data_IF_107378316069
#
_entry.id   IF_107378316069
#
_cell.length_a   1.000
_cell.length_b   1.000
_cell.length_c   1.000
_cell.angle_alpha   90.00
_cell.angle_beta   90.00
_cell.angle_gamma   90.00
#
_symmetry.space_group_name_H-M   'P 1'
#
loop_
_entity.id
_entity.type
_entity.pdbx_description
1 polymer ?
#
# COMPACT_ATOMS: atom_id res chain seq x y z
N UNK A 1 -50.80 -44.69 -8.38
CA UNK A 1 -51.63 -43.86 -9.19
C UNK A 1 -52.45 -42.89 -7.68
N UNK A 2 -51.57 -41.35 -7.68
CA UNK A 2 -52.01 -40.21 -6.92
C UNK A 2 -52.85 -40.58 -5.84
N UNK A 3 -52.19 -39.59 -4.78
CA UNK A 3 -51.36 -38.16 -4.46
C UNK A 3 -50.28 -37.89 -3.11
N UNK A 4 -49.52 -37.47 -3.21
CA UNK A 4 -48.64 -36.80 -2.15
C UNK A 4 -49.29 -35.70 -2.20
N UNK A 5 -49.57 -35.24 -1.30
CA UNK A 5 -50.35 -33.83 -0.97
C UNK A 5 -51.03 -33.07 -0.08
N UNK A 6 -50.49 -32.13 1.16
CA UNK A 6 -51.05 -31.41 2.10
C UNK A 6 -50.39 -32.05 3.44
N UNK A 7 -49.24 -31.74 4.11
CA UNK A 7 -49.00 -32.15 5.64
C UNK A 7 -47.83 -31.18 6.02
N UNK A 8 -47.22 -29.69 5.10
CA UNK A 8 -46.50 -28.80 5.71
C UNK A 8 -46.90 -27.31 5.12
N UNK A 9 -47.96 -26.89 5.62
CA UNK A 9 -47.88 -25.70 6.21
C UNK A 9 -48.40 -25.28 7.48
N UNK A 10 -47.77 -24.28 8.13
CA UNK A 10 -47.90 -23.75 9.41
C UNK A 10 -47.07 -23.95 10.62
N UNK A 11 -45.61 -23.84 9.78
CA UNK A 11 -44.45 -23.36 11.08
C UNK A 11 -44.28 -21.98 10.72
N UNK A 12 -44.36 -21.28 11.85
CA UNK A 12 -43.92 -19.73 12.08
C UNK A 12 -43.40 -18.86 10.92
N UNK A 13 -44.84 -18.14 11.04
CA UNK A 13 -44.21 -16.46 10.84
C UNK A 13 -43.60 -15.85 11.50
N UNK A 14 -42.80 -16.82 11.37
CA UNK A 14 -41.42 -15.84 12.60
C UNK A 14 -41.16 -14.00 11.67
N UNK A 15 -41.86 -13.14 11.79
CA UNK A 15 -41.54 -12.06 11.23
C UNK A 15 -40.36 -11.72 12.74
N UNK A 16 -39.39 -12.02 11.40
CA UNK A 16 -37.57 -11.86 11.63
C UNK A 16 -37.89 -10.23 12.04
N UNK A 17 -38.29 -9.10 12.54
CA UNK A 17 -37.36 -7.52 12.63
C UNK A 17 -35.99 -8.21 12.59
N UNK A 18 -35.76 -7.49 11.47
CA UNK A 18 -34.05 -7.39 11.58
C UNK A 18 -34.08 -6.67 12.77
N UNK A 19 -33.48 -6.34 13.40
CA UNK A 19 -32.52 -5.86 14.36
C UNK A 19 -32.09 -4.86 13.57
N UNK A 20 -31.71 -3.68 13.27
CA UNK A 20 -30.85 -2.93 13.25
C UNK A 20 -29.77 -3.01 13.86
N UNK A 21 -28.65 -3.74 13.05
CA UNK A 21 -27.45 -4.32 13.27
C UNK A 21 -26.78 -2.94 14.25
N UNK A 22 -26.12 -2.65 15.10
CA UNK A 22 -25.91 -1.63 15.67
C UNK A 22 -24.84 -1.71 15.31
N UNK A 23 -23.90 -0.74 13.71
CA UNK A 23 -22.88 -0.49 13.63
C UNK A 23 -21.85 0.32 14.49
N UNK A 24 -21.47 -0.17 15.41
CA UNK A 24 -20.54 0.43 16.59
C UNK A 24 -19.49 -0.15 17.14
N UNK A 25 -17.95 0.28 17.10
CA UNK A 25 -17.06 -0.20 17.78
C UNK A 25 -17.29 0.42 19.09
N UNK A 26 -16.63 -0.39 20.68
CA UNK A 26 -16.54 -0.26 21.56
C UNK A 26 -15.44 -0.05 22.13
N UNK A 27 -14.75 1.11 22.46
CA UNK A 27 -13.32 1.31 23.19
C UNK A 27 -13.22 0.75 24.38
N UNK A 28 -12.58 -0.13 24.93
CA UNK A 28 -12.62 -0.96 26.13
C UNK A 28 -11.02 -0.60 26.54
N UNK A 29 -11.13 -0.17 27.61
CA UNK A 29 -9.63 0.07 28.59
C UNK A 29 -8.21 -1.52 28.45
N UNK A 30 -9.16 -2.05 28.41
CA UNK A 30 -8.68 -3.61 28.39
C UNK A 30 -7.84 -4.08 26.48
N UNK A 31 -7.94 -3.17 25.40
CA UNK A 31 -7.36 -3.12 24.36
C UNK A 31 -6.99 -1.46 24.19
N UNK A 32 -5.94 -2.15 23.50
CA UNK A 32 -5.49 -1.22 22.69
C UNK A 32 -5.18 -0.59 21.60
N UNK A 33 -6.40 -1.43 20.60
CA UNK A 33 -6.02 -1.77 19.11
C UNK A 33 -7.40 -2.09 18.63
N UNK A 34 -8.42 -1.84 17.43
CA UNK A 34 -8.98 -1.98 16.84
C UNK A 34 -9.06 -2.25 15.34
N UNK A 35 -8.79 -3.30 14.58
CA UNK A 35 -9.26 -2.91 13.29
C UNK A 35 -11.21 -2.88 12.84
N UNK A 36 -11.11 -1.57 12.30
CA UNK A 36 -12.28 -1.46 11.70
C UNK A 36 -12.83 -2.32 10.42
N UNK A 37 -13.26 -3.42 10.60
CA UNK A 37 -13.58 -4.47 9.85
C UNK A 37 -14.90 -3.99 9.15
N UNK A 38 -15.86 -4.56 8.15
CA UNK A 38 -16.75 -4.02 7.52
C UNK A 38 -17.68 -4.76 7.88
N UNK A 39 -17.75 -5.76 8.81
CA UNK A 39 -19.32 -5.53 9.86
C UNK A 39 -19.49 -4.27 10.82
N UNK A 40 -18.91 -3.16 10.57
CA UNK A 40 -18.75 -2.25 11.58
C UNK A 40 -19.30 -1.26 10.46
N UNK A 41 -18.97 -1.26 9.26
CA UNK A 41 -19.31 0.23 8.45
C UNK A 41 -20.28 -0.40 7.60
N UNK A 42 -20.86 1.26 7.28
CA UNK A 42 -21.60 1.61 6.35
C UNK A 42 -21.14 2.42 5.04
N UNK A 43 -21.30 1.75 3.53
CA UNK A 43 -20.30 2.26 2.56
C UNK A 43 -22.06 3.03 1.65
N UNK A 44 -21.66 4.31 0.98
CA UNK A 44 -22.05 4.52 -0.07
C UNK A 44 -21.12 5.27 -1.43
N UNK A 45 -21.77 4.76 -2.50
CA UNK A 45 -20.94 5.14 -3.33
C UNK A 45 -21.50 6.27 -4.19
N UNK A 46 -20.96 8.01 -4.26
CA UNK A 46 -21.17 8.92 -4.86
C UNK A 46 -20.62 8.60 -6.54
N UNK A 47 -21.54 8.45 -6.84
CA UNK A 47 -21.09 8.41 -8.34
C UNK A 47 -20.74 9.66 -9.00
N UNK A 48 -21.12 10.82 -8.55
CA UNK A 48 -20.79 12.11 -8.95
C UNK A 48 -19.45 12.62 -8.35
N UNK A 49 -18.97 12.02 -7.22
CA UNK A 49 -17.61 12.66 -6.42
C UNK A 49 -17.84 14.05 -6.08
N UNK A 50 -18.98 14.46 -5.65
CA UNK A 50 -19.43 16.32 -5.45
C UNK A 50 -19.88 16.40 -4.39
N UNK A 51 -20.76 15.02 -3.55
CA UNK A 51 -21.42 15.70 -2.36
C UNK A 51 -20.94 16.14 -1.63
N UNK A 52 -21.41 16.97 -0.59
CA UNK A 52 -20.34 17.48 0.62
C UNK A 52 -20.95 16.13 1.84
N UNK A 53 -20.44 16.66 2.99
CA UNK A 53 -20.91 16.48 4.12
C UNK A 53 -22.24 17.05 4.31
N UNK A 54 -22.65 18.19 4.58
CA UNK A 54 -23.66 18.37 4.71
C UNK A 54 -25.33 18.30 3.66
N UNK A 55 -25.02 17.72 2.34
CA UNK A 55 -25.87 16.85 1.87
C UNK A 55 -25.83 15.49 2.05
N UNK A 56 -24.98 14.82 2.71
CA UNK A 56 -25.31 13.63 3.15
C UNK A 56 -25.73 13.44 4.45
N UNK A 57 -25.59 14.29 5.38
CA UNK A 57 -26.28 14.73 6.50
C UNK A 57 -27.20 14.68 6.32
N UNK A 58 -28.58 14.81 5.12
CA UNK A 58 -29.69 15.02 5.44
C UNK A 58 -30.58 13.77 4.92
N UNK A 59 -31.92 13.61 5.96
CA UNK A 59 -32.23 12.32 6.46
C UNK A 59 -32.30 11.54 5.11
N UNK A 60 -32.22 12.16 4.22
CA UNK A 60 -32.65 11.15 2.44
C UNK A 60 -31.22 10.45 1.86
N UNK A 61 -30.24 10.79 2.42
CA UNK A 61 -29.00 9.97 2.11
C UNK A 61 -29.18 9.07 3.43
N UNK A 62 -29.02 9.10 4.62
CA UNK A 62 -28.83 7.88 5.54
C UNK A 62 -29.73 6.89 5.49
N UNK A 63 -30.39 6.66 4.14
CA UNK A 63 -31.01 5.72 4.13
C UNK A 63 -30.11 4.89 2.71
N UNK A 64 -29.85 5.28 2.23
CA UNK A 64 -28.61 4.80 1.13
C UNK A 64 -27.46 4.00 1.47
N UNK A 65 -27.24 4.28 2.40
CA UNK A 65 -26.09 3.34 3.33
C UNK A 65 -25.81 2.46 3.69
N UNK A 66 -25.38 1.52 2.87
CA UNK A 66 -25.49 -0.19 2.91
C UNK A 66 -24.37 -0.94 3.95
N UNK A 67 -24.74 -1.65 4.68
CA UNK A 67 -23.72 -2.16 5.38
C UNK A 67 -22.70 -3.06 4.09
N UNK A 68 -21.22 -2.47 4.76
CA UNK A 68 -20.52 -3.06 3.71
C UNK A 68 -20.31 -4.65 3.81
N UNK A 69 -20.75 -5.46 4.18
CA UNK A 69 -21.14 -7.10 4.72
C UNK A 69 -19.56 -7.74 4.96
N UNK A 70 -19.06 -8.53 4.55
CA UNK A 70 -17.94 -9.36 4.20
C UNK A 70 -16.68 -8.81 3.12
N UNK A 71 -17.56 -7.39 2.52
CA UNK A 71 -16.14 -6.75 1.70
C UNK A 71 -15.22 -6.38 2.09
N UNK A 72 -14.56 -5.92 1.29
CA UNK A 72 -12.49 -5.25 2.20
C UNK A 72 -13.37 -3.80 1.61
N UNK A 73 -12.64 -3.04 2.61
CA UNK A 73 -12.98 -1.45 2.56
C UNK A 73 -11.94 -0.90 0.98
N UNK A 74 -12.45 -0.93 0.21
CA UNK A 74 -12.21 -0.76 -0.97
C UNK A 74 -13.15 -0.02 -1.90
N UNK A 75 -12.10 1.15 -2.86
CA UNK A 75 -12.52 1.92 -3.87
C UNK A 75 -12.82 1.55 -5.17
N UNK A 76 -13.98 0.91 -5.50
CA UNK A 76 -13.88 -0.16 -7.03
C UNK A 76 -13.95 1.08 -8.10
N UNK A 77 -14.41 2.18 -8.39
CA UNK A 77 -14.55 3.14 -9.10
C UNK A 77 -14.00 4.65 -8.96
N UNK A 78 -13.04 3.92 -9.72
CA UNK A 78 -11.65 5.91 -10.00
C UNK A 78 -12.76 6.90 -10.28
N UNK A 79 -13.78 6.83 -10.77
CA UNK A 79 -14.58 8.20 -11.23
C UNK A 79 -15.14 8.78 -9.85
N UNK A 80 -15.84 7.67 -8.79
CA UNK A 80 -16.45 8.01 -7.27
C UNK A 80 -15.42 8.43 -6.40
N UNK A 81 -16.61 9.19 -5.39
CA UNK A 81 -15.94 9.16 -3.91
C UNK A 81 -16.43 8.08 -3.34
N UNK A 82 -16.19 7.58 -2.50
CA UNK A 82 -17.32 6.71 -1.60
C UNK A 82 -17.14 6.76 -0.18
N UNK A 83 -18.51 7.01 0.31
CA UNK A 83 -18.74 7.16 1.94
C UNK A 83 -18.26 6.34 2.75
N UNK A 84 -17.59 6.14 3.92
CA UNK A 84 -17.71 5.22 5.20
C UNK A 84 -18.50 5.98 6.24
N UNK A 85 -19.57 5.34 6.60
CA UNK A 85 -19.92 5.84 7.98
C UNK A 85 -19.55 4.78 9.05
N UNK A 86 -19.33 4.84 10.75
CA UNK A 86 -19.09 4.12 11.55
C UNK A 86 -19.15 4.91 12.83
N UNK A 87 -19.83 4.02 13.98
CA UNK A 87 -19.71 4.96 15.22
C UNK A 87 -19.04 4.24 16.18
N UNK A 88 -18.29 5.20 17.19
CA UNK A 88 -17.37 4.54 18.09
C UNK A 88 -18.03 5.11 19.49
N UNK A 89 -17.66 4.28 20.37
CA UNK A 89 -18.54 4.22 21.64
C UNK A 89 -17.62 4.04 22.70
N UNK A 90 -17.05 5.18 23.04
CA UNK A 90 -15.89 5.43 23.78
C UNK A 90 -16.06 5.49 25.30
N UNK A 91 -15.89 3.57 25.71
CA UNK A 91 -16.25 3.89 27.63
C UNK A 91 -14.90 3.56 28.74
N UNK A 92 -13.82 4.01 27.75
CA UNK A 92 -12.71 4.35 28.31
C UNK A 92 -12.17 5.36 29.43
N UNK A 93 -11.05 5.54 30.34
CA UNK A 93 -11.35 5.89 31.27
C UNK A 93 -10.53 7.50 30.70
N UNK A 94 -11.11 8.57 31.65
CA UNK A 94 -11.04 10.36 31.05
C UNK A 94 -9.54 10.17 30.73
N UNK A 95 -8.75 10.67 29.55
CA UNK A 95 -7.77 11.15 29.23
C UNK A 95 -6.73 10.29 28.58
N UNK A 96 -7.70 8.65 27.95
CA UNK A 96 -6.99 8.09 26.96
C UNK A 96 -7.21 9.08 25.90
N UNK A 97 -5.92 9.48 25.05
CA UNK A 97 -6.08 9.78 23.75
C UNK A 97 -6.32 8.34 22.57
N UNK A 98 -7.15 8.28 21.59
CA UNK A 98 -7.50 7.81 20.33
C UNK A 98 -7.00 8.23 19.22
N UNK A 99 -6.55 7.31 18.32
CA UNK A 99 -6.58 8.23 16.92
C UNK A 99 -7.18 6.96 16.02
N UNK A 100 -7.81 7.59 14.88
CA UNK A 100 -7.75 6.36 13.74
C UNK A 100 -6.82 6.30 12.40
N UNK A 101 -5.94 5.52 12.59
CA UNK A 101 -4.57 5.58 11.59
C UNK A 101 -5.48 4.31 10.16
N UNK A 102 -4.83 4.85 8.78
CA UNK A 102 -5.74 4.41 7.71
C UNK A 102 -4.14 3.73 7.05
N UNK A 103 -3.69 2.86 6.78
CA UNK A 103 -2.79 2.29 6.32
C UNK A 103 -2.44 1.73 4.72
N UNK A 104 -2.98 3.06 4.18
CA UNK A 104 -2.85 3.37 2.57
C UNK A 104 -2.35 5.16 2.08
N UNK A 105 -1.26 5.15 2.57
CA UNK A 105 -0.56 6.77 1.80
C UNK A 105 -0.39 6.81 0.81
N UNK A 106 -1.01 6.57 -0.23
CA UNK A 106 -1.25 6.60 -1.44
C UNK A 106 -2.30 6.86 -1.92
N UNK A 107 -3.48 7.15 -0.60
CA UNK A 107 -5.21 7.90 -0.81
C UNK A 107 -5.06 9.07 -1.39
N UNK A 108 -5.20 9.65 -2.77
CA UNK A 108 -5.40 10.79 -3.56
C UNK A 108 -6.22 12.08 -2.92
N UNK A 109 -7.64 11.52 -1.99
CA UNK A 109 -8.15 12.30 -0.97
C UNK A 109 -8.82 11.93 0.07
N UNK A 110 -8.66 11.45 1.19
CA UNK A 110 -9.21 11.44 2.78
C UNK A 110 -9.80 12.35 3.29
N UNK A 111 -11.00 12.45 3.80
CA UNK A 111 -11.58 13.53 4.46
C UNK A 111 -12.05 12.98 5.75
N UNK A 112 -11.98 13.26 6.78
CA UNK A 112 -12.35 12.51 7.87
C UNK A 112 -13.55 13.72 8.36
N UNK A 113 -15.03 12.91 9.05
CA UNK A 113 -15.53 14.11 9.33
C UNK A 113 -16.26 13.35 10.89
N UNK A 114 -16.00 14.51 12.11
CA UNK A 114 -16.29 14.08 13.02
C UNK A 114 -17.90 14.77 13.51
N UNK A 115 -18.67 14.11 14.05
CA UNK A 115 -20.47 14.69 14.37
C UNK A 115 -19.63 15.60 15.64
N UNK A 116 -20.69 16.65 15.73
CA UNK A 116 -20.97 16.97 17.05
C UNK A 116 -22.12 17.43 17.29
N UNK A 117 -22.39 18.31 18.32
CA UNK A 117 -23.53 19.15 18.39
C UNK A 117 -23.48 20.28 17.27
N UNK A 118 -22.86 20.88 17.16
CA UNK A 118 -22.44 22.05 16.66
C UNK A 118 -22.11 21.95 14.40
N UNK A 119 -22.39 20.76 14.30
CA UNK A 119 -22.34 20.47 13.27
C UNK A 119 -20.98 19.54 13.19
N UNK A 120 -19.94 19.46 12.09
CA UNK A 120 -18.81 18.57 11.56
C UNK A 120 -17.22 19.27 11.78
N UNK A 121 -16.56 18.49 12.59
CA UNK A 121 -15.03 18.75 12.53
C UNK A 121 -14.59 18.21 11.24
N UNK A 122 -13.58 18.87 10.41
CA UNK A 122 -13.51 18.40 9.27
C UNK A 122 -12.01 17.91 9.29
N UNK A 123 -11.22 16.83 8.72
CA UNK A 123 -10.07 17.06 8.55
C UNK A 123 -9.68 16.50 7.17
N UNK A 124 -8.78 16.83 6.78
CA UNK A 124 -8.67 16.63 4.80
C UNK A 124 -6.92 16.46 4.72
N UNK A 125 -7.05 15.39 4.22
CA UNK A 125 -5.56 14.92 3.92
C UNK A 125 -5.18 14.09 2.31
N UNK A 126 -4.44 13.83 1.79
CA UNK A 126 -4.19 13.16 0.91
C UNK A 126 -2.67 12.94 0.37
N UNK A 127 -2.44 12.20 0.02
CA UNK A 127 -1.04 12.14 -1.41
C UNK A 127 -1.17 13.37 -2.26
N UNK A 128 -2.09 14.40 -2.31
CA UNK A 128 -2.37 15.03 -3.20
C UNK A 128 -2.05 16.80 -2.53
N UNK A 129 -2.08 16.45 -1.16
CA UNK A 129 -1.37 17.63 -0.10
C UNK A 129 -0.28 17.43 0.11
N UNK A 130 1.03 18.52 0.52
CA UNK A 130 1.83 18.85 0.99
C UNK A 130 2.03 17.95 2.31
N UNK A 131 2.95 17.31 2.07
CA UNK A 131 3.29 16.33 3.70
C UNK A 131 3.05 17.25 5.00
N UNK A 132 3.76 18.33 5.06
CA UNK A 132 3.89 19.19 6.32
C UNK A 132 1.91 19.30 6.76
N UNK A 133 1.23 19.31 5.69
CA UNK A 133 -0.17 19.46 6.45
C UNK A 133 -0.70 17.82 7.26
N UNK A 134 0.01 16.91 7.47
CA UNK A 134 0.01 16.22 7.89
C UNK A 134 0.01 16.57 9.36
N UNK A 135 -1.48 16.03 10.42
CA UNK A 135 -1.23 16.41 11.42
C UNK A 135 0.05 15.70 12.58
N UNK A 136 0.29 14.97 12.28
CA UNK A 136 1.38 13.97 13.24
C UNK A 136 2.48 13.66 12.46
N UNK A 137 2.61 14.19 11.32
CA UNK A 137 3.79 13.82 10.21
C UNK A 137 4.52 12.56 10.65
N UNK A 138 3.50 11.56 10.05
CA UNK A 138 3.58 10.55 9.79
C UNK A 138 3.55 9.73 8.55
N UNK A 139 3.90 8.81 8.21
CA UNK A 139 3.93 8.49 6.79
C UNK A 139 2.36 7.70 6.48
N UNK A 140 1.68 7.46 7.46
CA UNK A 140 0.21 6.89 6.88
C UNK A 140 -0.39 8.33 7.43
N UNK A 141 -1.87 8.21 7.37
CA UNK A 141 -2.85 8.98 7.55
C UNK A 141 -3.34 9.03 8.91
N UNK A 142 -3.40 9.92 9.91
CA UNK A 142 -3.79 9.98 11.12
C UNK A 142 -4.40 10.49 11.69
N UNK A 143 -6.17 10.35 11.90
CA UNK A 143 -7.32 10.98 12.44
C UNK A 143 -7.00 11.37 14.17
N UNK A 144 -6.97 12.38 14.84
CA UNK A 144 -7.45 12.28 16.25
C UNK A 144 -8.70 12.15 16.63
N UNK A 145 -9.28 10.96 17.76
CA UNK A 145 -10.43 11.39 18.07
C UNK A 145 -10.61 12.45 19.50
N UNK A 146 -11.47 13.09 19.93
CA UNK A 146 -11.55 13.46 21.34
C UNK A 146 -11.71 12.60 22.43
N UNK A 147 -11.29 13.49 23.36
CA UNK A 147 -10.76 12.58 24.89
C UNK A 147 -12.07 12.53 25.21
N UNK A 148 -13.44 12.32 24.74
CA UNK A 148 -14.73 12.53 25.42
C UNK A 148 -15.10 10.87 25.46
N UNK A 149 -16.16 10.65 26.44
CA UNK A 149 -16.59 9.47 26.40
C UNK A 149 -17.55 9.16 26.03
N UNK A 150 -18.09 10.21 25.03
CA UNK A 150 -19.16 10.06 23.94
C UNK A 150 -19.44 8.81 22.97
N UNK A 151 -20.29 9.11 22.40
CA UNK A 151 -20.81 8.10 21.02
C UNK A 151 -20.22 8.69 19.56
N UNK A 152 -19.27 8.83 18.86
CA UNK A 152 -19.11 9.58 18.22
C UNK A 152 -19.62 8.91 17.06
N UNK A 153 -20.14 9.51 15.94
CA UNK A 153 -20.43 9.44 14.66
C UNK A 153 -19.53 10.12 13.98
N UNK A 154 -18.77 9.27 13.15
CA UNK A 154 -17.45 9.75 12.31
C UNK A 154 -17.91 9.11 10.92
N UNK A 155 -17.55 9.86 9.65
CA UNK A 155 -17.20 9.90 8.30
C UNK A 155 -16.23 9.86 7.70
N UNK A 156 -15.69 8.71 6.81
CA UNK A 156 -14.75 9.20 5.77
C UNK A 156 -15.42 9.13 4.43
N UNK A 157 -14.49 10.41 3.96
CA UNK A 157 -15.06 10.52 2.13
C UNK A 157 -13.77 10.09 1.93
N UNK A 158 -13.71 9.23 0.91
CA UNK A 158 -12.36 8.69 0.19
C UNK A 158 -12.50 8.52 -1.34
N UNK A 159 -11.37 9.65 -2.27
CA UNK A 159 -11.49 10.05 -3.85
C UNK A 159 -10.36 9.37 -3.85
N UNK A 160 -10.14 8.23 -4.92
CA UNK A 160 -8.27 8.03 -5.52
C UNK A 160 -8.68 7.32 -6.83
N UNK A 161 -7.50 7.72 -7.52
CA UNK A 161 -7.45 6.96 -9.02
C UNK A 161 -6.64 5.52 -8.60
N UNK A 162 -6.18 5.12 -7.45
CA UNK A 162 -5.99 3.81 -7.54
C UNK A 162 -6.97 2.72 -6.69
N UNK A 163 -7.14 1.44 -7.81
CA UNK A 163 -7.63 0.56 -6.56
C UNK A 163 -6.71 0.14 -5.28
N UNK A 164 -7.58 0.99 -4.51
CA UNK A 164 -6.64 1.03 -2.72
C UNK A 164 -7.87 0.18 -2.00
N UNK A 165 -7.24 -0.91 -1.44
CA UNK A 165 -7.84 -1.41 -0.16
C UNK A 165 -7.60 -0.77 0.86
N UNK A 166 -7.88 -0.59 1.62
CA UNK A 166 -7.37 0.18 2.92
C UNK A 166 -8.03 -0.16 4.39
N UNK A 167 -7.18 -0.22 5.07
CA UNK A 167 -7.23 -0.73 6.46
C UNK A 167 -7.54 0.45 7.75
N UNK A 168 -8.22 0.38 8.03
CA UNK A 168 -8.71 1.33 9.31
C UNK A 168 -8.41 0.97 10.72
N UNK A 169 -7.08 1.55 10.93
CA UNK A 169 -7.32 0.83 12.76
C UNK A 169 -7.29 2.10 13.76
N UNK A 170 -8.15 1.53 14.48
CA UNK A 170 -8.48 2.83 15.90
C UNK A 170 -7.49 1.99 17.06
N UNK A 171 -6.51 3.04 17.36
CA UNK A 171 -5.26 2.80 18.19
C UNK A 171 -5.23 3.74 19.32
N UNK A 172 -4.81 3.60 20.41
CA UNK A 172 -4.27 4.56 21.58
C UNK A 172 -2.82 4.95 20.99
N UNK A 173 -2.96 6.86 21.43
CA UNK A 173 -1.89 7.23 21.25
C UNK A 173 -0.54 6.58 21.56
N UNK A 174 -0.39 6.31 22.46
CA UNK A 174 0.83 6.01 23.30
C UNK A 174 1.25 4.81 22.50
N UNK A 175 0.25 3.79 22.06
CA UNK A 175 0.09 2.62 21.60
C UNK A 175 1.07 2.62 19.75
N UNK A 176 0.37 3.41 19.54
CA UNK A 176 0.73 4.37 17.99
C UNK A 176 2.15 4.65 17.99
N UNK A 177 2.73 5.66 19.10
CA UNK A 177 3.92 6.02 19.27
C UNK A 177 5.05 5.14 19.39
N UNK A 178 4.80 3.90 20.12
CA UNK A 178 5.61 3.01 20.51
C UNK A 178 6.00 2.16 18.99
N UNK A 179 4.84 1.82 18.46
CA UNK A 179 4.84 1.26 17.41
C UNK A 179 5.88 1.98 16.36
N UNK A 180 5.59 3.11 15.67
CA UNK A 180 5.81 3.77 14.73
C UNK A 180 7.51 4.41 15.35
N UNK A 181 7.64 4.73 16.78
CA UNK A 181 9.03 4.66 16.75
C UNK A 181 9.80 3.50 16.44
N UNK A 182 9.40 1.98 16.77
CA UNK A 182 9.88 0.74 16.43
C UNK A 182 10.21 0.63 15.01
N UNK A 183 9.20 0.85 14.12
CA UNK A 183 8.97 0.59 12.67
C UNK A 183 9.49 1.63 11.87
N UNK A 184 10.44 2.93 12.42
CA UNK A 184 11.53 3.71 12.09
C UNK A 184 12.81 3.44 12.53
N UNK A 185 13.02 2.75 13.58
CA UNK A 185 14.10 2.07 13.93
C UNK A 185 14.35 1.07 12.71
N UNK A 186 13.53 -0.09 12.59
CA UNK A 186 13.75 -0.72 11.09
C UNK A 186 13.54 -0.60 9.81
N UNK A 187 12.97 0.70 9.62
CA UNK A 187 13.46 1.32 8.52
C UNK A 187 14.71 1.94 8.40
N UNK A 188 15.30 2.55 9.49
CA UNK A 188 16.72 3.26 9.90
C UNK A 188 17.84 2.12 9.20
N UNK A 189 17.54 1.00 10.03
CA UNK A 189 18.59 -0.33 10.05
C UNK A 189 18.77 -0.26 8.58
N UNK A 190 17.27 -0.87 8.01
CA UNK A 190 17.15 -1.25 6.67
C UNK A 190 17.95 -0.30 5.36
N UNK A 191 17.36 0.97 5.64
CA UNK A 191 18.23 1.95 4.52
C UNK A 191 19.40 2.44 4.73
N UNK A 192 20.00 2.12 5.94
CA UNK A 192 21.53 2.21 6.62
C UNK A 192 22.39 1.41 5.71
N UNK A 193 22.03 -0.35 5.98
CA UNK A 193 22.07 -1.27 5.29
C UNK A 193 22.73 -1.14 3.76
N UNK A 194 21.48 -0.77 2.98
CA UNK A 194 21.70 -0.61 1.72
C UNK A 194 22.40 0.38 1.48
N UNK A 195 22.46 1.53 2.50
CA UNK A 195 23.29 2.88 2.38
C UNK A 195 25.11 2.44 2.04
N UNK A 196 25.48 1.75 3.67
CA UNK A 196 26.85 1.10 3.70
C UNK A 196 27.02 0.44 2.60
N UNK A 197 26.26 -0.55 1.90
CA UNK A 197 26.76 -1.71 1.04
C UNK A 197 27.05 -0.94 -0.45
N UNK A 198 25.76 0.02 -0.32
CA UNK A 198 26.13 1.19 -2.19
C UNK A 198 27.69 2.17 -1.89
N UNK A 199 27.81 2.66 -0.75
CA UNK A 199 28.80 3.45 -0.28
C UNK A 199 30.62 2.67 -0.31
N UNK A 200 29.96 0.90 -0.16
CA UNK A 200 31.06 0.41 0.32
C UNK A 200 31.34 0.24 -1.19
N UNK A 201 30.45 0.03 -2.30
CA UNK A 201 30.12 -0.42 -3.71
C UNK A 201 31.31 0.56 -4.63
N UNK A 202 30.97 2.18 -3.98
CA UNK A 202 31.59 3.27 -4.41
C UNK A 202 33.12 3.35 -3.97
N UNK A 203 32.86 2.33 -3.21
CA UNK A 203 35.09 2.48 -2.76
C UNK A 203 35.42 1.37 -4.01
N UNK A 204 34.91 0.11 -3.87
CA UNK A 204 35.34 -0.79 -4.74
C UNK A 204 35.54 -0.47 -6.05
N UNK A 205 34.81 0.73 -6.27
CA UNK A 205 34.63 1.05 -7.79
C UNK A 205 36.37 2.25 -7.92
N UNK A 206 36.20 2.61 -7.02
CA UNK A 206 37.73 3.51 -6.76
C UNK A 206 39.15 2.95 -6.80
N UNK A 207 38.51 1.66 -5.91
CA UNK A 207 40.02 1.04 -5.97
C UNK A 207 39.91 -0.30 -7.27
N UNK A 208 39.21 -1.10 -7.74
CA UNK A 208 39.22 -1.96 -8.53
C UNK A 208 39.11 -0.49 -9.81
N UNK A 209 38.41 -0.27 -10.24
CA UNK A 209 38.23 0.86 -11.69
C UNK A 209 37.44 0.19 -12.73
N UNK A 210 36.32 -0.72 -11.58
CA UNK A 210 35.39 -1.52 -12.31
C UNK A 210 34.12 -0.85 -12.66
N UNK A 211 33.76 -0.84 -13.58
CA UNK A 211 32.29 0.16 -13.78
C UNK A 211 31.41 -0.72 -13.42
N UNK A 212 31.06 -2.40 -13.04
CA UNK A 212 30.38 -2.94 -12.51
C UNK A 212 30.18 -2.41 -11.19
N UNK A 213 31.02 -1.87 -10.07
CA UNK A 213 30.93 -1.39 -8.95
C UNK A 213 30.24 -0.51 -9.37
N UNK A 214 30.28 0.36 -9.85
CA UNK A 214 29.30 1.94 -10.25
C UNK A 214 27.63 0.99 -10.91
N UNK A 215 27.63 0.88 -11.32
CA UNK A 215 25.77 0.34 -11.78
C UNK A 215 26.03 -0.57 -10.92
N UNK A 216 26.18 -1.66 -9.76
CA UNK A 216 25.42 -2.01 -8.65
C UNK A 216 25.42 -1.26 -7.48
N UNK A 217 26.24 -0.16 -7.48
CA UNK A 217 26.03 1.04 -6.30
C UNK A 217 24.45 1.79 -6.77
N UNK A 218 24.66 1.95 -8.09
CA UNK A 218 23.54 3.60 -8.74
C UNK A 218 22.30 1.91 -8.57
N UNK A 219 22.42 0.75 -8.28
CA UNK A 219 21.10 -0.40 -8.72
C UNK A 219 21.00 0.09 -7.46
N UNK A 220 21.30 -0.10 -5.87
CA UNK A 220 21.33 -0.28 -4.36
C UNK A 220 20.78 1.16 -4.41
N UNK A 221 20.93 2.34 -4.54
CA UNK A 221 20.62 3.78 -4.06
C UNK A 221 18.97 3.58 -4.85
N UNK A 222 19.19 3.20 -6.10
CA UNK A 222 17.75 2.82 -6.79
C UNK A 222 16.84 2.37 -6.17
N UNK A 223 17.05 0.75 -5.49
CA UNK A 223 16.69 0.10 -4.55
C UNK A 223 15.89 0.50 -3.22
N UNK A 224 16.94 1.48 -3.12
CA UNK A 224 16.36 2.06 -1.40
C UNK A 224 15.32 3.23 -1.91
N UNK A 225 15.79 3.89 -2.96
CA UNK A 225 14.57 4.98 -3.53
C UNK A 225 13.24 4.36 -3.58
N UNK A 226 13.73 3.14 -4.20
CA UNK A 226 11.61 2.47 -4.60
C UNK A 226 11.33 2.17 -3.38
N UNK A 227 12.21 1.32 -2.54
CA UNK A 227 11.45 0.80 -1.32
C UNK A 227 11.06 2.03 -0.60
N UNK A 228 11.24 3.32 -0.52
CA UNK A 228 10.91 4.62 0.24
C UNK A 228 9.98 5.01 -0.67
N UNK A 229 9.77 4.86 -1.71
CA UNK A 229 8.10 5.23 -2.24
C UNK A 229 7.12 4.03 -1.91
N UNK A 230 7.54 3.01 -1.76
CA UNK A 230 6.40 1.59 -1.53
C UNK A 230 6.19 1.76 -0.07
N UNK A 231 6.96 2.44 1.02
CA UNK A 231 6.64 2.79 2.67
C UNK A 231 5.99 3.82 2.83
N UNK A 232 6.23 5.00 1.59
CA UNK A 232 6.00 6.38 1.99
C UNK A 232 6.86 7.39 2.52
N UNK A 233 7.80 6.74 2.98
CA UNK A 233 8.67 7.74 3.61
C UNK A 233 9.72 8.51 2.69
N UNK A 234 9.87 8.08 1.46
CA UNK A 234 10.09 9.02 0.19
C UNK A 234 9.74 10.45 0.17
N UNK A 235 8.24 10.19 0.51
CA UNK A 235 7.04 11.43 0.51
C UNK A 235 7.67 12.69 2.01
N UNK A 236 8.04 11.79 3.05
CA UNK A 236 8.18 12.04 3.84
C UNK A 236 9.81 12.98 4.15
N UNK A 237 10.83 12.63 3.64
CA UNK A 237 11.74 13.04 3.95
C UNK A 237 12.23 13.27 2.80
N UNK A 238 11.99 13.30 1.57
CA UNK A 238 13.07 13.26 -0.15
C UNK A 238 12.39 14.34 -0.55
N UNK A 239 10.71 14.80 -0.67
CA UNK A 239 9.95 15.25 -1.48
C UNK A 239 8.94 16.16 -0.92
N UNK A 240 8.76 16.45 0.38
CA UNK A 240 7.68 16.54 1.25
C UNK A 240 6.99 17.72 0.43
N UNK A 241 7.17 18.67 0.17
CA UNK A 241 6.85 19.63 -0.62
C UNK A 241 6.33 19.41 -2.16
N UNK A 242 6.37 18.13 -2.71
CA UNK A 242 6.06 17.77 -4.36
C UNK A 242 5.20 16.89 -4.34
N UNK A 243 3.76 16.85 -4.29
CA UNK A 243 2.84 16.15 -4.51
C UNK A 243 2.86 15.18 -5.53
N UNK A 244 3.09 16.49 -6.67
CA UNK A 244 3.36 15.85 -8.13
C UNK A 244 4.15 14.65 -8.18
N UNK A 245 5.69 14.91 -7.96
CA UNK A 245 6.95 13.96 -7.76
C UNK A 245 6.27 12.69 -7.33
N UNK A 246 5.17 12.78 -6.01
CA UNK A 246 5.18 11.84 -4.77
C UNK A 246 4.24 10.45 -5.85
N UNK A 247 3.37 11.50 -6.71
CA UNK A 247 2.15 10.79 -7.34
C UNK A 247 3.02 9.65 -8.11
N UNK A 248 4.02 10.50 -8.94
CA UNK A 248 4.67 9.17 -10.59
C UNK A 248 6.20 8.82 -9.71
N UNK A 249 6.41 8.71 -8.30
CA UNK A 249 7.66 8.83 -7.43
C UNK A 249 7.61 6.83 -7.99
N UNK A 250 6.63 5.95 -8.03
CA UNK A 250 6.61 4.40 -7.61
C UNK A 250 7.29 4.54 -8.85
N UNK A 251 6.72 5.02 -9.56
CA UNK A 251 6.74 4.63 -11.57
C UNK A 251 8.40 5.06 -11.93
N UNK A 252 8.62 6.01 -11.36
CA UNK A 252 10.21 6.86 -11.56
C UNK A 252 11.13 5.86 -10.85
N UNK A 253 10.98 5.61 -9.74
CA UNK A 253 12.03 4.55 -8.52
C UNK A 253 12.01 3.42 -9.11
N UNK A 254 11.12 2.55 -10.25
CA UNK A 254 11.30 1.32 -10.64
C UNK A 254 11.94 1.70 -11.76
N UNK A 255 12.73 2.54 -12.77
CA UNK A 255 13.38 2.88 -14.20
C UNK A 255 14.60 3.22 -13.27
N UNK A 256 14.82 3.95 -12.20
CA UNK A 256 16.41 4.17 -11.33
C UNK A 256 16.88 3.08 -10.60
N UNK A 257 15.99 1.86 -10.07
CA UNK A 257 16.37 0.62 -9.89
C UNK A 257 16.78 -0.43 -11.08
N UNK A 258 16.29 -0.63 -12.27
CA UNK A 258 15.85 -2.00 -13.22
C UNK A 258 16.74 -1.32 -14.30
N UNK A 259 17.05 -0.17 -14.56
CA UNK A 259 18.01 0.55 -15.76
C UNK A 259 19.58 -0.33 -15.28
N UNK A 260 20.16 0.34 -13.97
CA UNK A 260 21.30 0.16 -13.45
C UNK A 260 21.56 -1.49 -13.21
N UNK A 261 20.59 -1.92 -12.92
CA UNK A 261 20.17 -3.44 -12.08
C UNK A 261 20.66 -4.19 -13.77
N UNK A 262 19.83 -3.64 -14.41
CA UNK A 262 20.37 -4.03 -15.85
C UNK A 262 21.49 -4.38 -16.37
N UNK A 263 21.95 -3.14 -16.68
CA UNK A 263 23.49 -3.10 -16.84
C UNK A 263 24.50 -3.78 -15.69
N UNK A 264 24.23 -3.69 -14.37
CA UNK A 264 25.00 -4.45 -13.59
C UNK A 264 25.58 -5.92 -13.60
N UNK A 265 23.62 -6.64 -13.95
CA UNK A 265 23.95 -8.05 -14.26
C UNK A 265 24.16 -8.73 -15.57
N UNK A 266 24.11 -7.77 -16.76
CA UNK A 266 24.62 -7.88 -17.80
C UNK A 266 26.53 -7.73 -17.73
N UNK A 267 26.57 -7.07 -16.89
CA UNK A 267 28.67 -6.88 -16.57
C UNK A 267 28.95 -8.16 -15.90
N UNK A 268 28.41 -8.24 -14.63
CA UNK A 268 28.54 -9.01 -14.02
C UNK A 268 28.70 -10.50 -14.56
N UNK A 269 27.83 -10.85 -15.07
CA UNK A 269 27.72 -12.46 -15.73
C UNK A 269 28.29 -12.48 -17.34
N UNK A 270 29.15 -11.49 -16.82
CA UNK A 270 29.43 -11.22 -18.83
C UNK A 270 28.74 -11.25 -19.90
N UNK A 271 27.48 -11.18 -20.06
CA UNK A 271 26.44 -11.12 -20.86
C UNK A 271 26.36 -10.85 -22.19
N UNK A 272 27.01 -9.97 -22.35
CA UNK A 272 27.66 -9.16 -23.52
C UNK A 272 28.29 -10.32 -24.68
N UNK A 273 29.67 -10.96 -23.85
CA UNK A 273 30.34 -11.75 -24.25
C UNK A 273 29.51 -13.25 -24.96
N UNK A 274 28.94 -13.37 -23.47
CA UNK A 274 28.29 -14.97 -23.73
C UNK A 274 27.33 -15.47 -24.25
N UNK A 275 26.18 -13.87 -24.74
CA UNK A 275 24.96 -14.16 -25.27
C UNK A 275 24.84 -12.94 -25.90
N UNK A 276 25.50 -12.72 -26.63
CA UNK A 276 24.94 -11.16 -27.48
C UNK A 276 24.39 -11.03 -27.78
N UNK A 277 22.88 -11.81 -28.52
CA UNK A 277 21.33 -11.91 -28.67
C UNK A 277 20.62 -11.73 -27.07
N UNK A 278 21.18 -11.90 -26.36
CA UNK A 278 20.56 -10.98 -24.72
C UNK A 278 20.70 -9.99 -24.71
N UNK A 279 21.81 -9.72 -24.53
CA UNK A 279 22.12 -8.41 -24.42
C UNK A 279 21.83 -7.49 -25.40
N UNK A 280 22.10 -7.62 -26.61
CA UNK A 280 20.93 -6.89 -27.32
C UNK A 280 19.19 -6.82 -27.13
N UNK A 281 18.38 -7.90 -26.39
CA UNK A 281 17.29 -7.72 -26.25
C UNK A 281 16.94 -6.70 -24.61
N UNK A 282 18.26 -7.07 -23.95
CA UNK A 282 17.89 -6.27 -22.80
C UNK A 282 18.21 -4.86 -22.91
N UNK A 283 19.13 -4.33 -24.15
CA UNK A 283 18.99 -3.37 -24.70
C UNK A 283 17.97 -2.43 -25.44
N UNK A 284 17.54 -3.50 -26.05
CA UNK A 284 15.34 -3.08 -26.45
C UNK A 284 14.65 -2.98 -25.44
N UNK A 285 14.75 -3.67 -24.51
CA UNK A 285 14.00 -3.85 -23.22
C UNK A 285 13.87 -2.62 -22.65
N UNK A 286 15.48 -2.10 -21.83
CA UNK A 286 15.58 -0.99 -21.45
C UNK A 286 15.13 0.84 -22.69
N UNK A 287 14.83 0.68 -23.86
CA UNK A 287 14.43 1.58 -24.40
C UNK A 287 13.06 1.30 -24.54
N UNK A 288 12.22 0.88 -25.16
CA UNK A 288 11.09 0.67 -24.52
C UNK A 288 10.21 0.72 -23.05
N UNK A 289 11.01 0.54 -22.01
CA UNK A 289 10.64 1.03 -20.80
C UNK A 289 11.10 1.86 -20.36
N UNK A 290 11.77 2.87 -21.12
CA UNK A 290 12.04 4.39 -21.32
C UNK A 290 11.10 4.76 -22.11
N UNK A 291 10.93 4.56 -23.19
CA UNK A 291 9.58 5.26 -23.93
C UNK A 291 8.06 5.44 -23.23
N UNK A 292 7.82 4.09 -21.89
CA UNK A 292 7.01 4.25 -21.32
C UNK A 292 6.41 5.33 -20.34
N UNK A 293 7.52 5.80 -19.91
CA UNK A 293 7.80 7.08 -18.86
C UNK A 293 6.99 8.41 -19.53
N UNK A 294 6.73 8.71 -20.86
CA UNK A 294 5.86 9.26 -21.41
C UNK A 294 4.45 9.06 -21.27
N UNK A 295 3.81 7.62 -21.08
CA UNK A 295 2.72 7.48 -21.07
C UNK A 295 1.97 7.57 -19.72
N UNK A 296 1.41 8.31 -19.52
CA UNK A 296 0.75 8.92 -18.31
C UNK A 296 -0.87 7.84 -18.78
N UNK A 297 -1.07 6.49 -18.14
CA UNK A 297 -2.20 5.82 -18.69
C UNK A 297 -2.91 5.71 -17.59
N UNK A 298 -4.37 6.28 -16.78
CA UNK A 298 -5.30 5.68 -15.86
C UNK A 298 -5.87 4.37 -16.80
N UNK A 299 -5.35 3.15 -17.42
CA UNK A 299 -5.48 2.28 -17.88
C UNK A 299 -5.05 0.94 -16.75
N UNK A 300 -5.25 0.50 -16.52
CA UNK A 300 -5.47 -0.52 -15.38
C UNK A 300 -4.71 -1.73 -15.85
N UNK A 301 -5.33 -2.34 -17.49
CA UNK A 301 -4.66 -3.12 -17.81
C UNK A 301 -3.08 -2.98 -18.20
N UNK A 302 -2.90 -1.59 -18.06
CA UNK A 302 -1.77 -0.97 -19.27
C UNK A 302 -0.16 -1.10 -17.71
N UNK A 303 -1.02 -0.85 -16.70
CA UNK A 303 -0.18 -0.62 -15.53
C UNK A 303 -0.16 -2.08 -15.43
N UNK A 304 -0.68 -2.98 -15.52
CA UNK A 304 -0.46 -4.40 -14.90
C UNK A 304 0.69 -5.03 -15.55
N UNK A 305 0.21 -4.64 -17.05
CA UNK A 305 1.41 -5.12 -18.07
C UNK A 305 2.38 -4.80 -17.98
N UNK A 306 2.76 -3.50 -17.43
CA UNK A 306 3.79 -2.37 -16.96
C UNK A 306 4.56 -3.18 -15.90
N UNK A 307 3.63 -3.82 -15.39
CA UNK A 307 4.33 -4.55 -14.01
C UNK A 307 5.00 -5.70 -14.48
N UNK A 308 4.18 -6.70 -14.81
CA UNK A 308 4.72 -7.91 -15.73
C UNK A 308 5.81 -7.63 -16.40
N UNK A 309 6.07 -6.82 -17.44
CA UNK A 309 7.10 -6.36 -17.78
C UNK A 309 8.55 -5.94 -17.22
N UNK A 310 8.40 -5.34 -15.75
CA UNK A 310 9.51 -5.38 -14.91
C UNK A 310 10.11 -6.45 -14.47
N UNK A 311 9.40 -7.40 -14.19
CA UNK A 311 10.04 -9.02 -14.28
C UNK A 311 11.12 -9.26 -15.41
N UNK A 312 10.99 -9.08 -16.21
CA UNK A 312 12.15 -9.88 -17.83
C UNK A 312 13.21 -9.73 -16.96
N UNK A 313 13.57 -8.01 -16.44
CA UNK A 313 15.19 -8.69 -16.27
C UNK A 313 16.23 -9.62 -15.33
N UNK A 314 15.06 -9.74 -14.28
CA UNK A 314 15.11 -10.81 -12.96
C UNK A 314 15.21 -12.09 -13.30
N UNK A 315 14.29 -12.01 -14.22
CA UNK A 315 14.23 -13.81 -15.16
C UNK A 315 15.17 -13.95 -16.04
N UNK A 316 15.61 -12.69 -16.84
CA UNK A 316 16.64 -12.88 -17.77
C UNK A 316 17.78 -13.55 -16.63
N UNK A 317 18.36 -12.62 -16.24
CA UNK A 317 19.25 -12.74 -14.81
C UNK A 317 19.11 -13.91 -13.92
N UNK A 318 18.41 -14.39 -13.67
CA UNK A 318 18.28 -15.56 -13.17
C UNK A 318 18.89 -16.95 -13.86
N UNK A 319 18.00 -17.08 -14.89
CA UNK A 319 18.64 -17.85 -15.95
C UNK A 319 19.79 -17.90 -16.46
N UNK A 320 20.78 -16.92 -16.67
CA UNK A 320 21.89 -16.48 -17.35
C UNK A 320 22.57 -16.48 -16.11
N UNK A 321 22.60 -16.73 -15.05
CA UNK A 321 23.32 -17.11 -13.89
C UNK A 321 23.39 -18.58 -14.04
N UNK A 322 22.15 -19.06 -13.95
CA UNK A 322 22.17 -21.17 -13.29
C UNK A 322 23.21 -21.39 -14.53
N UNK A 323 23.07 -20.41 -16.53
CA UNK A 323 23.99 -21.40 -17.43
C UNK A 323 25.17 -20.47 -17.08
N UNK A 324 25.62 -19.30 -16.37
CA UNK A 324 26.73 -19.37 -16.30
C UNK A 324 27.45 -19.90 -15.53
N UNK A 325 27.22 -20.16 -14.23
CA UNK A 325 27.38 -21.43 -12.86
C UNK A 325 27.50 -22.72 -13.81
N UNK A 326 26.80 -23.42 -14.53
CA UNK A 326 26.98 -24.56 -15.61
C UNK A 326 28.15 -24.58 -16.02
N UNK A 327 28.90 -23.75 -16.52
CA UNK A 327 29.85 -23.23 -17.28
C UNK A 327 30.80 -23.11 -16.67
N UNK A 328 30.97 -22.86 -15.75
CA UNK A 328 32.57 -23.41 -14.58
C UNK A 328 32.59 -21.71 -14.16
N UNK A 329 31.61 -21.06 -13.98
CA UNK A 329 31.70 -19.60 -13.45
C UNK A 329 31.18 -19.66 -11.99
N UNK A 330 31.91 -20.02 -10.75
CA UNK A 330 31.94 -20.06 -9.76
C UNK A 330 31.09 -18.71 -8.73
N UNK A 331 31.79 -17.83 -9.45
CA UNK A 331 31.12 -16.81 -8.60
C UNK A 331 29.39 -16.44 -8.83
N UNK A 332 29.24 -16.87 -10.10
CA UNK A 332 27.36 -17.13 -10.28
C UNK A 332 26.53 -17.76 -9.59
N UNK A 333 27.24 -18.86 -8.73
CA UNK A 333 26.46 -19.54 -7.39
C UNK A 333 26.11 -18.57 -6.64
N UNK A 334 27.07 -17.94 -6.29
CA UNK A 334 26.71 -16.67 -4.68
C UNK A 334 25.55 -15.91 -5.55
N UNK A 335 25.97 -15.50 -6.87
CA UNK A 335 24.50 -14.48 -7.07
C UNK A 335 23.22 -15.36 -7.39
N UNK A 336 23.25 -16.80 -7.80
CA UNK A 336 22.08 -17.40 -8.20
C UNK A 336 21.37 -17.45 -6.74
N UNK A 337 22.15 -17.76 -5.55
CA UNK A 337 21.86 -18.43 -4.09
C UNK A 337 20.87 -17.06 -3.30
N UNK A 338 21.74 -15.64 -3.62
CA UNK A 338 20.95 -14.52 -3.36
C UNK A 338 20.13 -14.00 -4.10
N UNK A 339 19.69 -14.36 -5.04
CA UNK A 339 18.80 -14.22 -5.95
C UNK A 339 17.65 -14.81 -5.73
N UNK A 340 18.23 -16.27 -5.72
CA UNK A 340 16.24 -17.18 -5.08
C UNK A 340 15.79 -16.88 -4.27
N UNK A 341 16.37 -16.17 -2.44
CA UNK A 341 15.96 -15.79 -1.71
C UNK A 341 14.86 -14.54 -2.10
N UNK A 342 15.47 -13.27 -3.08
CA UNK A 342 14.79 -12.83 -3.38
C UNK A 342 13.68 -12.85 -4.48
N UNK A 343 13.60 -14.17 -5.28
CA UNK A 343 12.54 -14.44 -5.96
C UNK A 343 10.89 -15.29 -4.77
N UNK A 344 11.79 -15.68 -4.11
CA UNK A 344 10.90 -16.12 -2.94
C UNK A 344 10.00 -15.26 -2.57
N UNK A 345 11.07 -14.10 -1.74
CA UNK A 345 9.92 -12.91 -1.71
C UNK A 345 9.27 -12.06 -2.43
N UNK A 346 9.77 -12.07 -3.47
CA UNK A 346 8.73 -11.61 -4.99
C UNK A 346 7.18 -12.70 -4.71
N UNK A 347 7.36 -13.99 -4.78
CA UNK A 347 6.52 -14.88 -4.81
C UNK A 347 5.62 -14.45 -3.73
N UNK A 348 6.16 -14.65 -2.27
CA UNK A 348 5.49 -14.34 -1.40
C UNK A 348 4.30 -13.16 -1.29
N UNK A 349 5.05 -11.99 -1.95
CA UNK A 349 4.69 -10.31 -1.91
C UNK A 349 3.18 -10.66 -2.96
N UNK A 350 3.79 -11.26 -4.14
CA UNK A 350 2.56 -11.70 -5.03
C UNK A 350 0.98 -12.42 -4.77
N UNK A 351 1.50 -13.47 -4.13
CA UNK A 351 0.26 -14.03 -3.41
C UNK A 351 -0.41 -13.62 -2.70
N UNK A 352 0.68 -12.26 -1.69
CA UNK A 352 -0.44 -11.69 -1.13
C UNK A 352 -1.10 -10.09 -1.20
N UNK A 353 -0.32 -9.98 -2.77
CA UNK A 353 -1.42 -8.81 -3.45
C UNK A 353 -2.40 -9.60 -4.09
N UNK A 354 -2.47 -11.09 -4.52
CA UNK A 354 -3.06 -11.65 -4.92
C UNK A 354 -4.16 -11.87 -3.74
N UNK A 355 -4.44 -11.79 -2.63
CA UNK A 355 -4.76 -12.06 -1.90
C UNK A 355 -4.97 -13.24 -1.30
N UNK A 356 -4.25 -14.47 -1.53
CA UNK A 356 -3.69 -15.90 -1.49
C UNK A 356 -3.51 -15.99 0.14
N UNK A 357 -2.38 -15.28 0.57
CA UNK A 357 -1.87 -15.04 1.57
C UNK A 357 -2.56 -13.66 2.86
N UNK A 358 -2.79 -13.85 3.90
CA UNK A 358 -3.04 -13.17 4.78
C UNK A 358 -1.99 -11.77 4.97
N UNK A 359 -2.62 -10.12 4.82
CA UNK A 359 -2.05 -9.19 4.99
C UNK A 359 -1.52 -8.97 6.67
N UNK A 360 -0.09 -9.35 6.31
CA UNK A 360 0.38 -9.07 7.75
C UNK A 360 1.95 -8.22 7.98
N UNK A 361 2.64 -7.78 9.20
CA UNK A 361 3.85 -7.37 8.80
C UNK A 361 4.94 -8.02 8.21
N UNK A 362 4.87 -9.30 8.42
CA UNK A 362 6.28 -10.39 7.55
C UNK A 362 5.74 -10.40 6.26
N UNK A 363 4.50 -10.55 5.69
CA UNK A 363 4.40 -10.26 4.42
C UNK A 363 3.87 -9.11 3.55
N UNK A 364 3.84 -7.72 4.48
CA UNK A 364 3.62 -6.71 4.33
C UNK A 364 5.55 -6.20 3.68
N UNK A 365 6.08 -6.65 4.71
CA UNK A 365 7.85 -6.02 4.48
C UNK A 365 8.42 -7.60 3.81
N UNK A 366 7.91 -8.59 3.00
CA UNK A 366 8.50 -9.48 2.85
C UNK A 366 9.54 -9.42 1.80
N UNK A 367 9.62 -8.15 1.26
CA UNK A 367 10.18 -7.85 -0.23
C UNK A 367 11.35 -7.01 0.76
#
# INVERSE_FOLDING_TARGET
MIRWSLLIVIFGYFFSTAAKADYYIVLKDGKTEYNIESQFVEQFEDSTANLTIQQIFHQSFDAMFKPLGDNMLRNENRNSAYWYKFKIINKTHRGQQWLIESFNFRINHISFFLKTDSGFIETNQGDTFKFQKRPIGHKNFEFLLPYSSDTLTCYFRIKTKQHASFEIFIRRFDVFTSYAIGEYYLLGIFYGMIGIVAMFSLFMLLSFRKIVFLYYSLFLTGFGIFFMCQDGTGFQYLWPDLPIINSHSIFISRLVMLIPYTFYFCEFLEVRKKFPKIWKGMMIWILLRLSTVFIEDDNDFFVSILMYFDYVPFIVAYLSAIHSYRKGFKPALYFTIGFSVLLCAFIINSLRVACIVESNIFTAYSL
#
